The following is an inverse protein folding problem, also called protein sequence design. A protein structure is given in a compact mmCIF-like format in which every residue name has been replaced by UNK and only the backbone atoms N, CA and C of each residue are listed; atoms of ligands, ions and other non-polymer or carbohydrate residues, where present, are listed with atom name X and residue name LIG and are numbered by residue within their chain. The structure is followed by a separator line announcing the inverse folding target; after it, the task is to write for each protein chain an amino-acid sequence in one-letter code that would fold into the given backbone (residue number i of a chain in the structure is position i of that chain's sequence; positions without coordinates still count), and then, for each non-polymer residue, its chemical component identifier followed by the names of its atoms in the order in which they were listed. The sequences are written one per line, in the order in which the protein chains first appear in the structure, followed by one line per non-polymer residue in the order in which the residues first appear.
data_IF_053561844197
#
_entry.id   IF_053561844197
#
_cell.length_a   1.000
_cell.length_b   1.000
_cell.length_c   1.000
_cell.angle_alpha   90.00
_cell.angle_beta   90.00
_cell.angle_gamma   90.00
#
_symmetry.space_group_name_H-M   'P 1'
#
loop_
_entity.id
_entity.type
_entity.pdbx_description
1 polymer ?
#
# COMPACT_ATOMS: atom_id res chain seq x y z
N UNK A 1 -42.14 43.17 -2.07
CA UNK A 1 -42.68 42.00 -2.41
C UNK A 1 -41.41 41.48 -3.69
N UNK A 2 -40.91 42.13 -4.61
CA UNK A 2 -39.87 41.88 -5.10
C UNK A 2 -38.43 41.33 -4.28
N UNK A 3 -38.42 41.64 -3.98
CA UNK A 3 -37.02 41.73 -3.37
C UNK A 3 -36.90 39.74 -2.48
N UNK A 4 -38.13 39.56 -1.47
CA UNK A 4 -38.26 38.79 -0.90
C UNK A 4 -37.89 37.31 -1.60
N UNK A 5 -38.57 37.69 -2.87
CA UNK A 5 -38.93 36.28 -4.04
C UNK A 5 -37.34 36.05 -4.19
N UNK A 6 -36.88 37.64 -4.48
CA UNK A 6 -35.55 37.16 -5.16
C UNK A 6 -34.54 36.79 -3.89
N UNK A 7 -34.70 36.60 -2.72
CA UNK A 7 -33.83 36.25 -1.96
C UNK A 7 -34.67 34.79 -1.83
N UNK A 8 -35.56 34.14 -1.96
CA UNK A 8 -35.75 32.99 -1.85
C UNK A 8 -35.12 32.21 -3.01
N UNK A 9 -35.07 32.80 -4.03
CA UNK A 9 -34.01 32.11 -5.02
C UNK A 9 -33.07 31.99 -4.97
N UNK A 10 -32.07 32.55 -4.64
CA UNK A 10 -30.91 32.76 -3.80
C UNK A 10 -30.50 31.29 -3.03
N UNK A 11 -31.69 31.17 -1.96
CA UNK A 11 -31.11 30.38 -0.95
C UNK A 11 -31.49 29.11 -1.60
N UNK A 12 -32.58 28.95 -2.21
CA UNK A 12 -32.78 27.81 -3.13
C UNK A 12 -31.44 27.06 -4.07
N UNK A 13 -30.73 28.20 -4.40
CA UNK A 13 -29.53 28.02 -5.27
C UNK A 13 -28.20 27.70 -4.55
N UNK A 14 -28.47 28.32 -3.35
CA UNK A 14 -27.18 27.73 -2.03
C UNK A 14 -27.52 26.21 -1.71
N UNK A 15 -28.99 25.78 -1.38
CA UNK A 15 -29.08 24.51 -0.85
C UNK A 15 -28.88 23.47 -2.12
N UNK A 16 -29.40 23.82 -3.40
CA UNK A 16 -29.11 23.06 -4.33
C UNK A 16 -27.43 22.93 -4.50
N UNK A 17 -26.92 23.31 -4.18
CA UNK A 17 -25.37 23.70 -4.57
C UNK A 17 -24.72 22.92 -3.39
N UNK A 18 -25.29 23.06 -1.89
CA UNK A 18 -24.61 22.28 -0.69
C UNK A 18 -25.16 20.81 -1.03
N UNK A 19 -26.51 20.75 -1.24
CA UNK A 19 -26.70 19.07 -1.44
C UNK A 19 -26.02 18.63 -2.77
N UNK A 20 -25.28 19.45 -3.87
CA UNK A 20 -24.59 18.60 -4.69
C UNK A 20 -23.34 18.35 -4.28
N UNK A 21 -22.41 19.16 -3.87
CA UNK A 21 -21.38 18.81 -2.97
C UNK A 21 -21.24 18.20 -2.12
N UNK A 22 -22.02 17.92 -1.12
CA UNK A 22 -22.32 16.72 -0.32
C UNK A 22 -22.78 15.38 -0.94
N UNK A 23 -23.43 14.95 -1.52
CA UNK A 23 -23.66 13.62 -2.41
C UNK A 23 -22.47 13.27 -3.45
N UNK A 24 -21.72 14.83 -4.07
CA UNK A 24 -20.60 14.62 -5.04
C UNK A 24 -19.36 13.54 -4.04
N UNK A 25 -18.88 14.39 -3.52
CA UNK A 25 -17.83 14.13 -2.45
C UNK A 25 -17.84 13.21 -1.57
N UNK A 26 -18.70 12.83 -1.12
CA UNK A 26 -19.34 11.16 -0.04
C UNK A 26 -19.43 10.34 -1.06
N UNK A 27 -19.56 10.49 -2.25
CA UNK A 27 -19.28 9.16 -3.55
C UNK A 27 -17.65 8.35 -3.76
N UNK A 28 -17.01 9.75 -3.60
CA UNK A 28 -15.63 9.99 -4.18
C UNK A 28 -14.42 9.33 -3.17
N UNK A 29 -15.19 9.92 -1.72
CA UNK A 29 -14.51 9.29 -0.04
C UNK A 29 -14.81 7.83 0.00
N UNK A 30 -16.21 7.29 -0.62
CA UNK A 30 -16.49 5.72 -0.05
C UNK A 30 -15.71 5.18 -1.00
N UNK A 31 -15.57 5.13 -2.31
CA UNK A 31 -14.51 4.77 -3.28
C UNK A 31 -13.18 4.76 -3.05
N UNK A 32 -12.84 5.35 -2.12
CA UNK A 32 -11.21 5.59 -1.96
C UNK A 32 -10.69 4.81 -0.75
N UNK A 33 -12.19 4.90 0.91
CA UNK A 33 -12.21 3.99 1.70
C UNK A 33 -12.02 2.59 1.40
N UNK A 34 -12.34 2.04 0.34
CA UNK A 34 -12.99 0.57 -0.23
C UNK A 34 -11.46 0.17 -1.15
N UNK A 35 -10.80 1.40 -1.39
CA UNK A 35 -9.30 1.05 -2.39
C UNK A 35 -8.57 0.10 -1.45
N UNK A 36 -8.57 -0.95 -1.11
CA UNK A 36 -7.56 -1.90 -0.71
C UNK A 36 -6.80 -2.13 -2.17
N UNK A 37 -5.35 -1.87 -2.16
CA UNK A 37 -4.81 -2.27 -3.24
C UNK A 37 -4.74 -3.88 -3.66
N UNK A 38 -4.69 -4.53 -3.71
CA UNK A 38 -4.97 -6.17 -4.04
C UNK A 38 -3.43 -6.55 -3.88
N UNK A 39 -2.72 -6.44 -3.20
CA UNK A 39 -1.40 -6.76 -3.72
C UNK A 39 -1.44 -8.25 -3.49
N UNK A 40 -1.88 -9.40 -4.31
CA UNK A 40 -2.14 -10.48 -4.71
C UNK A 40 -0.59 -11.14 -4.30
N UNK A 41 -0.31 -11.06 -3.04
CA UNK A 41 0.96 -11.88 -2.34
C UNK A 41 0.66 -13.45 -2.47
N UNK A 42 1.17 -13.63 -3.85
CA UNK A 42 1.19 -15.34 -4.20
C UNK A 42 2.35 -15.73 -2.93
N UNK A 43 1.81 -16.89 -2.83
CA UNK A 43 2.53 -17.67 -1.56
C UNK A 43 2.87 -17.53 -0.48
N UNK A 44 1.94 -16.92 0.03
CA UNK A 44 2.20 -16.88 1.51
C UNK A 44 2.32 -17.92 2.56
N UNK A 45 1.91 -19.14 2.16
CA UNK A 45 1.32 -20.13 3.16
C UNK A 45 3.38 -21.08 2.19
N UNK A 46 3.80 -21.61 3.73
CA UNK A 46 4.90 -22.32 3.45
C UNK A 46 4.66 -23.45 3.32
N UNK A 47 4.29 -24.25 2.57
CA UNK A 47 4.37 -26.06 2.52
C UNK A 47 4.30 -26.52 3.56
N UNK A 48 3.06 -27.24 3.58
CA UNK A 48 3.12 -28.19 5.03
C UNK A 48 3.83 -28.97 5.23
N UNK A 49 5.01 -29.50 4.21
CA UNK A 49 5.75 -30.44 4.72
C UNK A 49 7.14 -29.38 5.01
N UNK A 50 6.89 -28.39 5.24
CA UNK A 50 8.32 -27.11 6.03
C UNK A 50 7.69 -26.73 7.61
N UNK A 51 7.99 -27.79 8.10
CA UNK A 51 7.74 -27.43 9.63
C UNK A 51 9.37 -27.17 10.28
N UNK A 52 9.66 -26.06 11.12
CA UNK A 52 10.56 -25.54 11.14
C UNK A 52 12.05 -25.40 11.11
N UNK A 53 11.88 -24.83 9.31
CA UNK A 53 13.27 -24.49 8.75
C UNK A 53 13.86 -23.62 9.87
N UNK A 54 15.34 -23.81 9.93
CA UNK A 54 16.29 -22.49 10.38
C UNK A 54 17.40 -22.14 9.68
N UNK A 55 17.09 -21.08 9.66
CA UNK A 55 17.79 -19.86 8.34
C UNK A 55 18.69 -19.09 9.38
N UNK A 56 19.41 -19.92 10.63
CA UNK A 56 20.32 -19.21 11.14
C UNK A 56 22.12 -19.44 10.83
N UNK A 57 22.10 -20.56 10.06
CA UNK A 57 23.19 -21.13 8.71
C UNK A 57 23.34 -19.83 8.16
N UNK A 58 22.11 -19.52 7.31
CA UNK A 58 21.97 -18.82 6.31
C UNK A 58 22.17 -16.96 6.75
N UNK A 59 22.08 -16.36 8.37
CA UNK A 59 22.25 -15.53 8.37
C UNK A 59 23.58 -14.96 8.98
N UNK A 60 23.96 -16.54 9.68
CA UNK A 60 25.79 -16.44 9.94
C UNK A 60 26.63 -15.80 8.64
N UNK A 61 26.62 -16.76 7.76
CA UNK A 61 27.30 -16.53 6.72
C UNK A 61 27.04 -14.85 5.93
N UNK A 62 25.74 -14.19 5.71
CA UNK A 62 25.29 -13.06 5.40
C UNK A 62 26.57 -12.12 6.29
N UNK A 63 25.57 -12.15 7.50
CA UNK A 63 26.60 -11.81 8.56
C UNK A 63 28.56 -11.32 8.39
N UNK A 64 29.05 -12.75 7.92
CA UNK A 64 30.51 -12.54 8.57
C UNK A 64 30.82 -11.93 6.22
N UNK A 65 29.74 -12.31 5.23
CA UNK A 65 30.21 -11.77 4.15
C UNK A 65 30.08 -10.19 4.29
N UNK A 66 28.85 -9.16 4.91
CA UNK A 66 29.08 -8.15 5.18
C UNK A 66 30.41 -7.64 5.96
N UNK A 67 30.85 -8.16 6.87
CA UNK A 67 31.93 -7.93 7.76
C UNK A 67 33.34 -8.02 7.54
N UNK A 68 33.94 -9.07 6.34
CA UNK A 68 34.93 -9.43 6.14
C UNK A 68 35.06 -9.49 4.56
N UNK A 69 34.11 -9.29 3.78
CA UNK A 69 34.42 -8.88 2.08
C UNK A 69 34.82 -7.45 2.44
N UNK A 70 36.18 -7.92 1.13
CA UNK A 70 37.03 -7.08 1.12
C UNK A 70 36.40 -5.57 0.10
N UNK A 71 35.64 -5.49 -0.35
CA UNK A 71 34.69 -4.75 -1.35
C UNK A 71 33.28 -5.13 -1.00
N UNK A 72 32.50 -4.22 -0.16
CA UNK A 72 31.06 -4.10 0.04
C UNK A 72 30.22 -3.40 -0.62
N UNK A 73 31.21 -2.49 -1.96
CA UNK A 73 29.75 -2.15 -2.79
C UNK A 73 29.81 -2.87 -4.38
N UNK A 74 30.37 -4.40 -3.41
CA UNK A 74 29.92 -5.61 -4.72
C UNK A 74 28.82 -5.93 -4.00
N UNK A 75 28.38 -6.25 -2.53
CA UNK A 75 27.50 -6.90 -2.07
C UNK A 75 25.81 -6.27 -2.72
N UNK A 76 24.94 -7.19 -3.52
CA UNK A 76 24.01 -6.54 -3.63
C UNK A 76 22.90 -7.90 -2.88
N UNK A 77 22.52 -7.31 -1.70
CA UNK A 77 21.65 -8.18 -1.05
C UNK A 77 20.52 -8.79 -1.96
N UNK A 78 19.72 -8.12 -3.04
CA UNK A 78 19.11 -8.61 -3.78
C UNK A 78 19.56 -9.68 -4.74
N UNK A 79 20.75 -10.02 -5.31
CA UNK A 79 21.45 -11.18 -5.83
C UNK A 79 22.06 -12.09 -5.00
N UNK A 80 22.07 -11.33 -3.84
CA UNK A 80 22.35 -12.52 -2.74
C UNK A 80 21.48 -13.68 -2.56
N UNK A 81 20.32 -12.67 -2.07
CA UNK A 81 18.77 -13.60 -1.61
C UNK A 81 18.64 -14.26 -3.25
N UNK A 82 18.24 -13.73 -4.24
CA UNK A 82 18.30 -14.77 -5.52
C UNK A 82 18.83 -15.71 -5.76
N UNK A 83 20.31 -15.17 -5.78
CA UNK A 83 20.91 -16.85 -6.08
C UNK A 83 21.23 -18.00 -5.17
N UNK A 84 20.46 -17.10 -4.04
CA UNK A 84 20.64 -18.36 -2.63
C UNK A 84 19.34 -19.15 -3.07
N UNK A 85 18.59 -18.54 -3.30
CA UNK A 85 16.93 -19.50 -4.16
C UNK A 85 17.29 -20.25 -5.31
N UNK A 86 17.77 -19.45 -6.11
CA UNK A 86 18.36 -20.35 -7.66
C UNK A 86 19.22 -21.87 -7.46
N UNK A 87 20.09 -21.33 -6.36
CA UNK A 87 21.29 -22.52 -6.06
C UNK A 87 22.27 -22.66 -6.51
#
# INVERSE_FOLDING_TARGET
MRKIRSLQVVVLLIISGLIGYYFGTSNVKISWKNYKPSLAVVNREAPATLNNVDFSTFWNVWQKLETNYYDKTKLDPVKMLNGAIEG
#
